data_IF_859179642190
#
_entry.id   IF_859179642190
#
_cell.length_a   1.000
_cell.length_b   1.000
_cell.length_c   1.000
_cell.angle_alpha   90.00
_cell.angle_beta   90.00
_cell.angle_gamma   90.00
#
_symmetry.space_group_name_H-M   'P 1'
#
loop_
_entity.id
_entity.type
_entity.pdbx_description
1 polymer ?
#
# COMPACT_ATOMS: atom_id res chain seq x y z
N UNK A 1 16.47 7.20 13.42
CA UNK A 1 15.06 6.52 13.66
C UNK A 1 14.56 7.51 14.33
N UNK A 2 14.75 7.18 15.57
CA UNK A 2 13.50 7.46 17.07
C UNK A 2 12.75 8.90 16.91
N UNK A 3 13.42 9.90 16.15
CA UNK A 3 12.58 11.39 16.10
C UNK A 3 11.76 11.17 14.88
N UNK A 4 12.00 10.90 13.86
CA UNK A 4 11.05 10.58 12.54
C UNK A 4 9.29 9.90 12.76
N UNK A 5 9.84 8.38 13.70
CA UNK A 5 8.59 7.86 14.46
C UNK A 5 7.64 8.33 14.87
N UNK A 6 8.51 9.46 16.15
CA UNK A 6 8.26 10.05 16.88
C UNK A 6 6.98 11.69 16.45
N UNK A 7 7.46 12.10 15.61
CA UNK A 7 6.93 13.08 14.60
C UNK A 7 5.79 12.32 14.27
N UNK A 8 6.00 11.62 13.26
CA UNK A 8 4.80 11.42 12.61
C UNK A 8 3.31 10.46 13.37
N UNK A 9 3.60 10.10 14.73
CA UNK A 9 3.07 9.65 15.22
C UNK A 9 2.33 10.90 16.05
N UNK A 10 2.72 12.09 16.56
CA UNK A 10 2.82 13.21 16.67
C UNK A 10 1.07 13.88 16.03
N UNK A 11 1.75 13.95 14.69
CA UNK A 11 0.82 14.23 13.58
C UNK A 11 -0.65 13.41 13.39
N UNK A 12 -0.38 11.93 13.83
CA UNK A 12 -1.51 11.20 13.75
C UNK A 12 -2.35 11.36 15.40
N UNK A 13 -1.53 11.80 16.23
CA UNK A 13 -2.12 11.83 17.38
C UNK A 13 -3.18 13.42 17.29
N UNK A 14 -3.08 13.95 16.42
CA UNK A 14 -3.93 15.39 16.20
C UNK A 14 -4.96 15.17 15.12
N UNK A 15 -4.01 14.80 13.76
CA UNK A 15 -5.19 14.90 13.03
C UNK A 15 -5.55 13.77 12.30
N UNK A 16 -5.15 12.22 12.64
CA UNK A 16 -5.52 11.23 12.15
C UNK A 16 -5.74 10.31 13.16
N UNK A 17 -5.84 8.68 12.36
CA UNK A 17 -7.26 8.25 13.46
C UNK A 17 -6.09 6.41 12.86
N UNK A 18 -6.50 5.90 14.36
CA UNK A 18 -6.15 4.52 14.36
C UNK A 18 -7.20 3.63 15.03
N UNK A 19 -7.40 2.59 14.50
CA UNK A 19 -8.68 1.67 14.74
C UNK A 19 -9.11 0.27 13.71
N UNK A 20 -10.56 0.25 14.08
CA UNK A 20 -10.75 -0.75 12.99
C UNK A 20 -12.22 -0.08 12.40
N UNK A 21 -12.14 -0.08 10.88
CA UNK A 21 -13.11 -0.14 9.88
C UNK A 21 -14.65 -0.71 10.68
N UNK A 22 -15.49 -0.56 9.61
CA UNK A 22 -16.72 -0.61 9.88
C UNK A 22 -16.80 -2.37 9.88
N UNK A 23 -15.99 -2.88 8.96
CA UNK A 23 -15.91 -4.24 8.54
C UNK A 23 -14.71 -4.69 9.58
N UNK A 24 -14.39 -4.46 10.27
CA UNK A 24 -13.52 -5.33 11.51
C UNK A 24 -12.28 -5.22 10.55
N UNK A 25 -11.61 -4.23 10.20
CA UNK A 25 -10.37 -4.35 9.59
C UNK A 25 -9.67 -3.20 10.25
N UNK A 26 -8.08 -3.45 10.15
CA UNK A 26 -7.03 -2.43 11.08
C UNK A 26 -7.21 -1.40 10.34
N UNK A 27 -7.03 -0.23 10.95
CA UNK A 27 -6.56 0.79 10.02
C UNK A 27 -6.12 1.93 10.67
N UNK A 28 -4.74 2.50 9.62
CA UNK A 28 -4.12 3.92 9.97
C UNK A 28 -4.46 4.82 9.28
N UNK A 29 -5.09 6.44 9.54
CA UNK A 29 -4.87 7.52 8.57
C UNK A 29 -4.87 8.51 8.96
N UNK A 30 -4.85 9.24 8.15
CA UNK A 30 -4.16 11.03 8.20
C UNK A 30 -4.72 11.68 6.57
N UNK A 31 -5.14 12.98 7.59
CA UNK A 31 -5.94 13.32 6.51
C UNK A 31 -5.01 15.24 6.90
N UNK A 32 -4.50 15.44 5.44
CA UNK A 32 -3.63 16.54 5.70
C UNK A 32 -3.87 17.35 4.35
N UNK A 33 -3.43 18.97 4.20
CA UNK A 33 -3.72 19.11 3.23
C UNK A 33 -1.91 19.82 2.37
N UNK A 34 -1.44 19.55 3.39
CA UNK A 34 0.38 19.48 3.25
C UNK A 34 1.15 17.97 2.59
N UNK A 35 1.41 18.79 1.09
CA UNK A 35 2.06 17.47 0.38
C UNK A 35 3.53 16.85 1.06
N UNK A 36 4.13 17.89 1.76
CA UNK A 36 5.15 17.23 2.44
C UNK A 36 5.03 16.40 3.69
N UNK A 37 3.77 16.60 4.38
CA UNK A 37 3.81 15.44 5.34
C UNK A 37 2.87 14.01 4.43
N UNK A 38 2.14 14.09 3.62
CA UNK A 38 1.33 13.16 2.70
C UNK A 38 2.59 12.38 2.60
N UNK A 39 3.48 12.83 1.62
CA UNK A 39 4.69 12.26 1.51
C UNK A 39 5.70 11.49 1.99
N UNK A 40 6.04 12.48 3.26
CA UNK A 40 6.49 11.93 4.56
C UNK A 40 6.13 10.79 5.02
N UNK A 41 5.01 10.89 5.32
CA UNK A 41 3.82 9.05 5.96
C UNK A 41 3.67 8.17 4.62
N UNK A 42 3.58 8.86 3.18
CA UNK A 42 3.91 7.46 2.27
C UNK A 42 4.79 6.64 2.50
N UNK A 43 6.50 7.46 2.27
CA UNK A 43 7.61 7.12 2.21
C UNK A 43 8.09 6.49 3.52
N UNK A 44 7.76 6.63 4.83
CA UNK A 44 7.94 6.29 6.28
C UNK A 44 7.13 4.91 5.92
N UNK A 45 5.89 4.63 5.73
CA UNK A 45 5.22 3.77 5.47
C UNK A 45 5.53 2.73 4.70
N UNK A 46 5.63 2.95 3.92
CA UNK A 46 6.58 2.15 2.40
C UNK A 46 7.85 1.66 3.12
N UNK A 47 8.76 2.51 3.72
CA UNK A 47 10.16 1.56 4.51
C UNK A 47 9.50 0.64 5.76
N UNK A 48 8.51 0.47 6.47
CA UNK A 48 7.85 -0.11 7.50
C UNK A 48 7.41 -1.43 6.96
N UNK A 49 6.35 -1.27 6.09
CA UNK A 49 5.24 -2.09 5.59
C UNK A 49 6.07 -2.52 4.12
N UNK A 50 6.49 -1.97 3.66
CA UNK A 50 6.71 -2.39 1.91
C UNK A 50 5.58 -2.03 0.91
N UNK A 51 4.47 -1.47 1.67
CA UNK A 51 3.54 -1.35 1.08
C UNK A 51 3.90 0.41 -0.09
N UNK A 52 4.05 0.19 -1.39
CA UNK A 52 3.42 1.53 -1.98
C UNK A 52 2.41 1.75 -2.22
N UNK A 53 1.88 3.46 -2.44
CA UNK A 53 1.64 4.27 -2.30
C UNK A 53 1.37 5.16 -3.29
N UNK A 54 0.37 5.67 -4.29
CA UNK A 54 0.22 7.00 -4.63
C UNK A 54 -0.81 7.82 -3.88
N UNK A 55 -0.15 8.67 -3.98
CA UNK A 55 -0.73 9.89 -3.20
C UNK A 55 -1.64 10.80 -4.41
N UNK A 56 -2.93 11.20 -3.78
CA UNK A 56 -4.10 11.57 -4.28
C UNK A 56 -4.83 13.05 -3.80
N UNK A 57 -5.01 13.78 -4.31
CA UNK A 57 -5.69 14.64 -3.36
C UNK A 57 -6.90 14.21 -3.81
N UNK A 58 -8.19 14.67 -2.80
CA UNK A 58 -9.57 14.11 -2.72
C UNK A 58 -9.98 15.21 -3.77
N UNK A 59 -10.94 15.23 -4.40
CA UNK A 59 -12.20 16.34 -5.55
C UNK A 59 -12.52 16.80 -5.04
N UNK A 60 -12.85 17.15 -3.97
CA UNK A 60 -14.27 17.65 -3.35
C UNK A 60 -13.64 18.56 -2.14
N UNK A 61 -12.18 18.31 -1.42
CA UNK A 61 -11.79 19.64 -0.48
C UNK A 61 -10.24 19.88 -0.78
N UNK A 62 -9.62 18.72 -2.10
CA UNK A 62 -8.36 19.10 -2.47
C UNK A 62 -7.36 19.21 -1.32
N UNK A 63 -7.49 18.56 -0.66
CA UNK A 63 -6.71 17.68 0.69
C UNK A 63 -6.52 15.98 0.16
N UNK A 64 -4.74 15.79 0.91
CA UNK A 64 -4.99 13.86 1.34
C UNK A 64 -5.68 13.19 1.93
N UNK A 65 -6.41 11.85 1.75
CA UNK A 65 -6.81 11.43 2.51
C UNK A 65 -6.34 9.99 2.99
N UNK A 66 -4.85 9.66 3.55
CA UNK A 66 -3.78 8.73 3.39
C UNK A 66 -4.24 7.45 4.08
N UNK A 67 -4.67 6.48 4.00
CA UNK A 67 -5.29 5.08 4.25
C UNK A 67 -4.44 3.84 4.54
N UNK A 68 -3.97 3.47 5.71
CA UNK A 68 -3.09 1.85 5.42
C UNK A 68 -4.48 1.32 6.45
N UNK A 69 -4.34 0.18 5.43
CA UNK A 69 -5.79 -1.16 6.66
C UNK A 69 -5.36 -2.53 6.04
N UNK A 70 -5.36 -3.57 7.24
CA UNK A 70 -5.19 -4.58 7.01
C UNK A 70 -3.99 -5.05 8.03
N UNK A 71 -2.55 -5.62 7.25
CA UNK A 71 -1.46 -5.82 8.02
C UNK A 71 -0.89 -4.84 8.01
N UNK A 72 -0.78 -4.00 6.62
CA UNK A 72 0.01 -2.33 6.62
C UNK A 72 -0.69 -1.54 7.72
N UNK A 73 -1.30 -1.53 8.13
CA UNK A 73 -2.22 -0.43 9.21
C UNK A 73 -1.34 -1.43 10.41
N UNK A 74 -1.46 -2.73 11.06
CA UNK A 74 -0.92 -3.24 12.06
C UNK A 74 0.61 -3.51 12.01
N UNK A 75 1.49 -3.31 10.84
CA UNK A 75 3.19 -2.80 10.91
C UNK A 75 2.74 -1.39 11.20
N UNK A 76 2.34 -0.74 10.55
CA UNK A 76 2.72 0.90 10.80
C UNK A 76 2.00 1.30 12.28
N UNK A 77 0.77 0.89 12.60
CA UNK A 77 1.09 1.04 14.10
C UNK A 77 1.69 0.69 15.14
N UNK A 78 1.74 -0.74 14.93
CA UNK A 78 2.79 -1.63 15.80
C UNK A 78 4.37 -0.40 16.08
N UNK A 79 5.15 0.22 14.95
CA UNK A 79 6.12 1.03 14.80
C UNK A 79 5.92 2.21 15.49
N UNK A 80 4.63 3.32 15.15
CA UNK A 80 4.11 4.06 15.41
C UNK A 80 4.29 4.43 17.08
N UNK A 81 3.69 2.89 17.70
CA UNK A 81 2.54 3.33 19.37
C UNK A 81 3.56 2.17 19.39
N UNK A 82 4.75 2.31 19.59
CA UNK A 82 5.59 1.45 20.76
C UNK A 82 5.71 1.33 21.82
N UNK A 83 5.89 0.39 23.22
CA UNK A 83 5.48 0.83 24.73
C UNK A 83 6.39 1.85 25.17
N UNK A 84 5.68 2.63 26.03
CA UNK A 84 5.99 3.48 26.32
C UNK A 84 6.35 4.82 25.94
N UNK A 85 5.71 4.87 24.53
CA UNK A 85 5.82 6.24 23.97
C UNK A 85 4.82 7.14 24.38
N UNK A 86 5.28 8.53 23.90
CA UNK A 86 4.69 9.77 24.71
C UNK A 86 3.21 9.67 23.51
N UNK A 87 2.05 9.26 23.51
CA UNK A 87 0.96 8.84 22.90
C UNK A 87 -0.27 9.46 23.50
N UNK A 88 -1.50 9.82 22.88
CA UNK A 88 -2.85 9.86 23.64
C UNK A 88 -3.27 8.16 23.59
N UNK A 89 -3.31 8.10 25.11
CA UNK A 89 -3.94 7.02 25.41
C UNK A 89 -4.86 5.82 25.07
N UNK A 90 -5.64 6.75 23.74
CA UNK A 90 -6.99 6.19 23.08
C UNK A 90 -6.39 5.29 22.25
N UNK A 91 -5.52 6.17 21.72
CA UNK A 91 -4.62 5.52 20.10
C UNK A 91 -4.01 4.37 20.60
N UNK A 92 -3.06 4.48 21.73
CA UNK A 92 -2.04 3.69 22.33
C UNK A 92 -2.56 2.53 22.37
N UNK A 93 -3.94 2.33 22.99
CA UNK A 93 -4.81 1.00 23.46
C UNK A 93 -5.54 0.40 22.30
N UNK A 94 -6.21 1.67 20.86
CA UNK A 94 -6.14 1.31 19.47
C UNK A 94 -5.16 0.59 18.99
N UNK A 95 -3.58 1.02 18.82
CA UNK A 95 -2.78 0.69 18.36
C UNK A 95 -2.38 -1.17 18.45
N UNK A 96 -2.40 -1.23 19.84
CA UNK A 96 -2.28 -2.17 20.67
C UNK A 96 -3.57 -3.19 20.14
N UNK A 97 -4.57 -3.03 20.08
CA UNK A 97 -5.88 -4.11 19.87
C UNK A 97 -5.41 -4.41 18.68
N UNK A 98 -4.75 -3.76 17.58
CA UNK A 98 -4.75 -4.21 16.02
C UNK A 98 -3.60 -5.20 15.79
N UNK A 99 -2.76 -5.33 17.34
CA UNK A 99 -1.94 -6.81 17.21
C UNK A 99 -2.93 -8.25 17.13
N UNK A 100 -3.90 -8.17 17.74
CA UNK A 100 -5.04 -9.55 18.09
C UNK A 100 -5.62 -9.75 16.41
N UNK A 101 -5.71 -8.68 15.90
CA UNK A 101 -6.33 -9.65 14.21
C UNK A 101 -5.36 -10.02 13.51
N UNK A 102 -6.44 -11.27 12.70
CA UNK A 102 -5.90 -12.08 11.97
C UNK A 102 -6.50 -11.97 11.05
N UNK A 103 -5.81 -11.74 9.20
CA UNK A 103 -6.73 -11.99 8.68
C UNK A 103 -7.66 -12.89 7.99
N UNK A 104 -9.06 -12.96 7.68
CA UNK A 104 -10.18 -13.78 7.74
C UNK A 104 -9.06 -15.12 6.71
N UNK A 105 -9.93 -16.23 6.73
CA UNK A 105 -9.25 -17.28 5.87
C UNK A 105 -10.45 -16.86 4.63
N UNK A 106 -9.80 -17.68 3.72
CA UNK A 106 -10.04 -17.19 2.46
C UNK A 106 -9.95 -15.80 1.76
N UNK A 107 -9.40 -14.91 2.55
CA UNK A 107 -9.02 -13.31 1.90
C UNK A 107 -7.92 -13.30 1.41
N UNK A 108 -8.33 -13.01 -0.30
CA UNK A 108 -6.78 -13.13 -1.14
C UNK A 108 -6.14 -12.00 -0.45
N UNK A 109 -4.46 -12.07 -0.15
CA UNK A 109 -3.43 -11.13 -0.36
C UNK A 109 -3.54 -10.60 -1.69
N UNK A 110 -3.15 -9.39 -2.07
CA UNK A 110 -3.24 -9.02 -3.54
C UNK A 110 -1.47 -9.37 -3.63
N UNK A 111 -1.22 -9.86 -5.13
CA UNK A 111 -0.37 -10.24 -5.32
C UNK A 111 0.75 -8.85 -5.02
N UNK A 112 2.02 -8.92 -5.13
CA UNK A 112 2.73 -7.73 -5.54
C UNK A 112 2.48 -7.49 -7.13
N UNK A 113 3.34 -6.13 -7.32
CA UNK A 113 3.16 -5.38 -8.53
C UNK A 113 4.35 -6.08 -9.62
N UNK A 114 3.70 -6.59 -10.61
CA UNK A 114 4.64 -7.12 -11.56
C UNK A 114 5.43 -6.11 -12.21
N UNK A 115 6.99 -6.82 -12.35
CA UNK A 115 7.78 -5.79 -12.92
C UNK A 115 8.36 -6.74 -13.95
N UNK A 116 7.77 -6.07 -15.02
CA UNK A 116 7.55 -6.60 -16.27
C UNK A 116 9.10 -5.94 -17.01
N UNK A 117 9.60 -7.21 -16.99
CA UNK A 117 11.09 -7.29 -17.96
C UNK A 117 11.37 -7.48 -19.39
N UNK A 118 12.42 -7.16 -20.27
CA UNK A 118 12.28 -7.29 -21.02
C UNK A 118 12.08 -8.95 -21.64
N UNK A 119 12.27 -9.93 -20.91
CA UNK A 119 12.40 -11.42 -21.05
C UNK A 119 11.21 -11.44 -21.39
N UNK A 120 10.02 -10.90 -20.64
CA UNK A 120 8.75 -11.67 -20.17
C UNK A 120 7.65 -10.32 -21.26
N UNK A 121 8.22 -9.52 -21.80
CA UNK A 121 7.62 -8.75 -22.93
C UNK A 121 8.11 -9.21 -24.09
N UNK A 122 9.28 -10.17 -24.03
CA UNK A 122 9.52 -11.17 -25.53
C UNK A 122 8.39 -11.93 -25.41
N UNK A 123 8.46 -13.18 -24.19
CA UNK A 123 7.02 -13.97 -24.22
C UNK A 123 5.78 -13.63 -24.29
N UNK A 124 5.49 -12.25 -24.28
CA UNK A 124 3.73 -11.65 -24.12
C UNK A 124 3.67 -11.60 -25.92
N UNK A 125 4.68 -11.37 -26.39
CA UNK A 125 5.12 -10.87 -28.06
C UNK A 125 4.90 -12.28 -29.02
N UNK A 126 6.04 -12.92 -28.56
CA UNK A 126 5.77 -14.20 -28.80
C UNK A 126 4.98 -15.32 -28.79
N UNK A 127 4.35 -15.53 -27.95
CA UNK A 127 3.42 -16.60 -27.30
C UNK A 127 2.27 -16.46 -28.42
N UNK A 128 1.60 -17.81 -28.61
CA UNK A 128 0.62 -17.74 -30.02
C UNK A 128 -1.01 -17.14 -28.81
N UNK A 129 -0.83 -17.45 -27.79
CA UNK A 129 -2.08 -16.85 -26.93
C UNK A 129 -1.36 -16.35 -25.70
N UNK A 130 -2.37 -15.58 -25.14
CA UNK A 130 -2.24 -14.92 -23.98
C UNK A 130 -2.59 -15.83 -22.85
N UNK A 131 -2.83 -16.96 -22.72
CA UNK A 131 -3.16 -18.14 -22.19
C UNK A 131 -1.92 -18.67 -22.17
N UNK A 132 -1.13 -19.30 -23.03
CA UNK A 132 0.36 -19.37 -23.20
C UNK A 132 0.99 -18.98 -22.49
N UNK A 133 1.08 -17.71 -23.06
CA UNK A 133 2.11 -16.51 -21.73
C UNK A 133 1.70 -16.28 -20.27
N UNK A 134 0.65 -16.41 -19.85
CA UNK A 134 0.03 -16.27 -19.11
C UNK A 134 0.36 -17.67 -17.89
N UNK A 135 0.48 -18.52 -18.45
CA UNK A 135 0.87 -19.99 -18.20
C UNK A 135 2.34 -20.03 -17.63
N UNK A 136 3.00 -19.70 -18.78
CA UNK A 136 4.70 -19.60 -18.58
C UNK A 136 5.36 -18.51 -17.70
N UNK A 137 4.73 -17.76 -17.49
CA UNK A 137 5.08 -16.21 -16.89
C UNK A 137 4.48 -16.88 -15.30
N UNK A 138 3.71 -17.64 -15.14
CA UNK A 138 3.30 -17.89 -13.99
C UNK A 138 2.15 -16.74 -13.25
N UNK A 139 1.54 -15.97 -14.27
CA UNK A 139 0.84 -15.02 -14.19
C UNK A 139 -1.16 -15.05 -14.48
N UNK A 140 -1.87 -14.27 -13.88
CA UNK A 140 -3.44 -14.11 -14.68
C UNK A 140 -3.28 -13.68 -15.88
N UNK A 141 -4.32 -13.97 -16.57
CA UNK A 141 -4.20 -13.57 -17.97
C UNK A 141 -4.62 -12.04 -18.47
N UNK A 142 -5.09 -11.33 -17.01
CA UNK A 142 -5.25 -10.40 -17.20
C UNK A 142 -4.52 -9.38 -17.68
N UNK A 143 -3.65 -9.64 -16.59
CA UNK A 143 -2.20 -8.46 -16.28
C UNK A 143 -1.58 -8.85 -17.94
N UNK A 144 -1.05 -10.11 -18.21
CA UNK A 144 -0.52 -10.13 -19.83
C UNK A 144 -1.50 -10.05 -20.51
N UNK A 145 -2.55 -9.72 -20.67
CA UNK A 145 -3.05 -9.56 -21.96
C UNK A 145 -3.11 -7.38 -22.06
N UNK A 146 -3.17 -6.88 -20.66
CA UNK A 146 -3.25 -5.45 -20.72
C UNK A 146 -1.75 -5.40 -21.17
N UNK A 147 -0.41 -6.34 -21.01
CA UNK A 147 0.92 -5.53 -20.95
C UNK A 147 1.04 -5.44 -22.46
N UNK A 148 0.82 -7.15 -23.14
CA UNK A 148 0.78 -7.31 -24.66
C UNK A 148 -0.02 -6.23 -25.02
N UNK A 149 -0.83 -5.77 -24.99
CA UNK A 149 -1.72 -4.99 -25.67
C UNK A 149 -1.32 -3.45 -25.80
N UNK A 150 -0.60 -2.74 -24.11
CA UNK A 150 0.47 -1.65 -24.81
C UNK A 150 1.78 -1.77 -24.91
N UNK A 151 1.94 -3.73 -25.24
CA UNK A 151 3.90 -3.34 -26.13
C UNK A 151 2.80 -2.89 -27.75
N UNK A 152 2.09 -3.83 -28.18
CA UNK A 152 1.42 -3.53 -29.69
C UNK A 152 1.40 -2.69 -29.70
N UNK A 153 0.48 -1.42 -29.08
CA UNK A 153 0.20 -0.14 -29.45
C UNK A 153 1.02 1.38 -29.13
N UNK A 154 2.42 0.53 -28.88
CA UNK A 154 3.20 1.67 -28.56
C UNK A 154 3.17 2.25 -27.34
N UNK A 155 2.17 1.71 -26.75
CA UNK A 155 1.93 3.04 -25.21
C UNK A 155 3.31 2.45 -24.12
N UNK A 156 3.98 1.45 -24.31
CA UNK A 156 5.24 1.03 -23.99
C UNK A 156 6.17 0.59 -24.84
N UNK A 157 7.37 1.14 -24.25
CA UNK A 157 8.80 0.27 -25.68
C UNK A 157 8.12 -1.24 -25.74
N UNK A 158 8.89 -1.34 -26.61
CA UNK A 158 8.87 -2.78 -27.39
C UNK A 158 10.50 -3.50 -26.43
N UNK A 159 10.36 -4.42 -26.01
CA UNK A 159 11.81 -5.10 -25.75
C UNK A 159 12.93 -5.12 -26.80
N UNK A 160 14.45 -4.32 -26.23
CA UNK A 160 15.13 -4.82 -27.05
C UNK A 160 15.89 -5.72 -27.55
#
# INVERSE_FOLDING_TARGET
>A
MKRLRDYLRGLIDADGSVGFTSQGFPFVSLTTASTAIASHLRDYARDVTGAERTLKRNARDDIYNILYIKENAQKLAADLYYPDCLSLERKQNAADSLSSWTRPAGMKIKPPRIEWTPEMDRILLTAPTIVHAAAELGYSQSPCQNRRWKLLHGIVPLPD
#
